data_IF_081665399906
#
_entry.id   IF_081665399906
#
_cell.length_a   1.000
_cell.length_b   1.000
_cell.length_c   1.000
_cell.angle_alpha   90.00
_cell.angle_beta   90.00
_cell.angle_gamma   90.00
#
_symmetry.space_group_name_H-M   'P 1'
#
loop_
_entity.id
_entity.type
_entity.pdbx_description
1 polymer ?
#
# COMPACT_ATOMS: atom_id res chain seq x y z
N UNK A 1 -33.45 53.33 -48.37
CA UNK A 1 -33.81 52.63 -47.28
C UNK A 1 -32.93 51.50 -46.84
N UNK A 2 -31.62 51.52 -46.44
CA UNK A 2 -30.47 51.00 -46.56
C UNK A 2 -30.45 50.24 -44.93
N UNK A 3 -31.37 49.79 -44.20
CA UNK A 3 -31.37 49.12 -42.69
C UNK A 3 -30.16 48.57 -42.36
N UNK A 4 -29.38 49.20 -41.18
CA UNK A 4 -28.08 49.32 -40.70
C UNK A 4 -27.77 47.59 -40.18
N UNK A 5 -27.66 47.35 -41.38
CA UNK A 5 -27.14 45.35 -41.01
C UNK A 5 -25.69 45.20 -40.20
N UNK A 6 -25.32 46.25 -39.92
CA UNK A 6 -24.00 46.26 -38.52
C UNK A 6 -24.35 46.02 -37.39
N UNK A 7 -25.54 46.63 -36.78
CA UNK A 7 -25.81 46.44 -35.57
C UNK A 7 -26.38 44.82 -34.27
N UNK A 8 -26.68 44.12 -35.88
CA UNK A 8 -27.43 42.68 -35.39
C UNK A 8 -25.93 42.04 -35.18
N UNK A 9 -24.88 42.35 -35.75
CA UNK A 9 -23.29 40.81 -35.65
C UNK A 9 -23.15 41.30 -34.78
N UNK A 10 -22.96 42.72 -33.90
CA UNK A 10 -22.68 43.09 -32.52
C UNK A 10 -23.10 42.65 -31.22
N UNK A 11 -24.28 42.76 -31.22
CA UNK A 11 -25.05 42.33 -30.53
C UNK A 11 -25.01 40.59 -30.45
N UNK A 12 -25.53 39.68 -31.33
CA UNK A 12 -25.05 38.30 -31.33
C UNK A 12 -23.53 38.05 -30.80
N UNK A 13 -22.47 39.07 -30.98
CA UNK A 13 -21.14 38.78 -30.71
C UNK A 13 -20.97 38.85 -28.95
N UNK A 14 -21.70 39.78 -28.60
CA UNK A 14 -21.46 40.38 -27.14
C UNK A 14 -22.29 39.28 -26.75
N UNK A 15 -23.48 38.31 -27.05
CA UNK A 15 -24.12 37.46 -25.87
C UNK A 15 -23.55 36.01 -26.06
N UNK A 16 -22.80 35.80 -27.25
CA UNK A 16 -21.79 34.69 -27.20
C UNK A 16 -20.66 34.94 -26.10
N UNK A 17 -20.65 36.41 -26.04
CA UNK A 17 -18.86 36.37 -25.54
C UNK A 17 -19.91 35.82 -23.73
N UNK A 18 -20.84 36.61 -23.32
CA UNK A 18 -21.29 36.37 -21.88
C UNK A 18 -21.58 35.15 -21.65
N UNK A 19 -22.37 34.47 -22.97
CA UNK A 19 -22.49 33.01 -22.40
C UNK A 19 -21.56 32.14 -21.94
N UNK A 20 -19.86 32.89 -22.96
CA UNK A 20 -18.83 31.51 -23.01
C UNK A 20 -17.76 32.31 -21.64
N UNK A 21 -18.27 33.60 -21.24
CA UNK A 21 -17.94 33.82 -20.40
C UNK A 21 -18.67 33.21 -18.51
N UNK A 22 -19.45 33.42 -18.56
CA UNK A 22 -20.56 32.74 -17.88
C UNK A 22 -20.03 30.87 -17.68
N UNK A 23 -20.04 30.27 -19.08
CA UNK A 23 -19.40 29.06 -18.99
C UNK A 23 -18.06 28.87 -18.35
N UNK A 24 -17.24 29.82 -18.64
CA UNK A 24 -16.06 29.70 -17.91
C UNK A 24 -15.89 29.82 -16.69
N UNK A 25 -16.75 30.92 -16.15
CA UNK A 25 -16.62 31.52 -15.16
C UNK A 25 -17.30 30.35 -13.85
N UNK A 26 -18.22 29.50 -14.46
CA UNK A 26 -19.64 28.69 -13.50
C UNK A 26 -18.75 27.20 -13.71
N UNK A 27 -18.29 26.56 -14.89
CA UNK A 27 -17.91 25.92 -14.74
C UNK A 27 -16.00 25.43 -14.66
N UNK A 28 -15.45 25.97 -14.75
CA UNK A 28 -13.94 26.20 -14.45
C UNK A 28 -13.82 25.93 -12.50
N UNK A 29 -14.15 26.79 -11.96
CA UNK A 29 -14.77 26.70 -10.20
C UNK A 29 -15.17 25.12 -9.82
N UNK A 30 -15.96 24.70 -10.69
CA UNK A 30 -16.89 23.21 -10.49
C UNK A 30 -16.10 22.35 -10.78
N UNK A 31 -15.27 22.59 -12.08
CA UNK A 31 -14.56 21.42 -12.71
C UNK A 31 -13.26 21.13 -11.87
N UNK A 32 -12.69 22.60 -11.51
CA UNK A 32 -11.08 22.64 -9.99
C UNK A 32 -11.76 21.77 -8.91
N UNK A 33 -13.03 21.92 -8.46
CA UNK A 33 -13.70 21.00 -7.02
C UNK A 33 -13.69 19.33 -7.61
N UNK A 34 -14.25 19.24 -8.71
CA UNK A 34 -14.47 17.72 -9.22
C UNK A 34 -13.38 17.30 -9.94
N UNK A 35 -12.12 18.04 -10.23
CA UNK A 35 -10.94 17.64 -10.48
C UNK A 35 -9.86 17.16 -9.38
N UNK A 36 -10.55 18.33 -8.21
CA UNK A 36 -9.80 17.51 -6.88
C UNK A 36 -10.05 16.20 -6.46
N UNK A 37 -11.71 16.13 -6.95
CA UNK A 37 -12.21 14.92 -6.32
C UNK A 37 -11.86 13.75 -7.25
N UNK A 38 -11.64 14.08 -8.53
CA UNK A 38 -11.70 12.83 -9.39
C UNK A 38 -9.85 12.81 -9.45
N UNK A 39 -8.98 13.59 -9.57
CA UNK A 39 -7.83 13.44 -9.19
C UNK A 39 -6.83 13.34 -8.46
N UNK A 40 -7.85 12.51 -7.50
CA UNK A 40 -6.95 12.17 -6.43
C UNK A 40 -6.99 13.20 -5.00
N UNK A 41 -7.30 12.83 -3.58
CA UNK A 41 -6.98 13.49 -2.51
C UNK A 41 -5.49 13.30 -2.78
N UNK A 42 -4.85 14.44 -2.00
CA UNK A 42 -3.57 15.65 -2.38
C UNK A 42 -2.65 14.04 -0.76
N UNK A 43 -1.87 13.79 -1.74
CA UNK A 43 -1.10 12.28 -0.73
C UNK A 43 -0.75 12.87 0.53
N UNK A 44 -0.19 14.10 1.22
CA UNK A 44 -0.89 14.71 2.42
C UNK A 44 -2.34 14.45 3.11
N UNK A 45 -3.02 15.23 2.77
CA UNK A 45 -4.13 14.97 2.92
C UNK A 45 -4.31 13.23 3.56
N UNK A 46 -4.38 12.25 2.60
CA UNK A 46 -4.39 10.53 2.61
C UNK A 46 -3.16 10.52 4.04
N UNK A 47 -2.36 10.95 4.19
CA UNK A 47 -0.76 10.74 5.27
C UNK A 47 -1.06 11.39 6.19
N UNK A 48 -2.09 12.62 6.63
CA UNK A 48 -2.29 13.44 7.46
C UNK A 48 -3.79 12.27 8.45
N UNK A 49 -4.44 12.38 7.45
CA UNK A 49 -5.65 11.24 8.10
C UNK A 49 -4.99 9.65 8.70
N UNK A 50 -4.06 9.36 7.81
CA UNK A 50 -3.28 8.52 7.68
C UNK A 50 -2.62 8.17 9.79
N UNK A 51 -2.11 9.31 10.02
CA UNK A 51 -1.47 9.68 11.07
C UNK A 51 -2.30 10.00 12.32
N UNK A 52 -3.46 10.67 12.29
CA UNK A 52 -4.51 11.01 12.62
C UNK A 52 -5.42 10.11 13.27
N UNK A 53 -5.28 8.81 12.41
CA UNK A 53 -5.91 7.16 12.77
C UNK A 53 -4.96 7.01 13.78
N UNK A 54 -4.01 6.44 13.55
CA UNK A 54 -2.83 6.21 14.51
C UNK A 54 -2.52 6.65 15.89
N UNK A 55 -2.98 7.69 15.55
CA UNK A 55 -2.87 8.58 16.99
C UNK A 55 -4.50 8.66 18.05
N UNK A 56 -5.08 8.27 17.41
CA UNK A 56 -6.63 7.71 17.79
C UNK A 56 -6.81 6.43 17.90
N UNK A 57 -5.78 5.30 17.36
CA UNK A 57 -5.47 3.91 17.79
C UNK A 57 -5.68 3.77 19.36
N UNK A 58 -6.46 3.23 20.11
CA UNK A 58 -6.60 2.90 21.77
C UNK A 58 -5.21 2.09 22.22
N UNK A 59 -4.61 2.10 22.78
CA UNK A 59 -3.89 1.29 23.43
C UNK A 59 -4.10 -0.55 23.68
N UNK A 60 -3.51 -1.26 22.99
CA UNK A 60 -2.95 -2.41 22.90
C UNK A 60 -4.57 -2.60 21.95
N UNK A 61 -4.78 -2.04 21.50
CA UNK A 61 -5.58 -2.44 20.28
C UNK A 61 -4.65 -2.86 18.99
N UNK A 62 -5.22 -3.94 18.47
CA UNK A 62 -4.86 -4.07 17.58
C UNK A 62 -5.58 -3.83 16.32
N UNK A 63 -5.88 -2.95 14.86
CA UNK A 63 -5.69 -2.51 14.11
C UNK A 63 -5.32 -2.41 13.07
N UNK A 64 -5.18 -3.04 11.81
CA UNK A 64 -4.19 -3.07 10.34
C UNK A 64 -4.85 -1.43 9.71
N UNK A 65 -3.55 -0.60 10.15
CA UNK A 65 -4.31 0.67 8.96
C UNK A 65 -3.22 0.79 8.10
N UNK A 66 -4.27 0.79 7.13
CA UNK A 66 -3.83 0.44 5.64
C UNK A 66 -3.04 1.98 5.04
N UNK A 67 -1.93 1.76 4.13
CA UNK A 67 -0.88 3.13 3.67
C UNK A 67 -0.89 2.75 1.86
N UNK A 68 -1.41 4.11 1.49
CA UNK A 68 -0.71 3.38 -0.17
C UNK A 68 -0.02 4.30 -0.49
N UNK A 69 1.16 4.11 -1.03
CA UNK A 69 2.32 4.87 -1.21
C UNK A 69 2.34 4.46 -2.98
N UNK A 70 1.73 6.00 -3.30
CA UNK A 70 1.12 6.26 -4.81
C UNK A 70 2.17 6.34 -6.15
N UNK A 71 3.09 7.29 -5.64
CA UNK A 71 4.45 7.27 -6.64
C UNK A 71 5.76 6.48 -6.22
N UNK A 72 6.97 6.03 -7.08
CA UNK A 72 8.10 5.37 -6.99
C UNK A 72 8.93 6.24 -6.30
N UNK A 73 8.98 7.71 -5.71
CA UNK A 73 9.74 8.62 -5.67
C UNK A 73 8.99 8.95 -4.12
N UNK A 74 8.16 8.05 -3.35
CA UNK A 74 7.06 8.59 -2.10
C UNK A 74 7.90 7.47 -1.05
N UNK A 75 7.92 8.22 0.30
CA UNK A 75 8.18 6.93 1.54
C UNK A 75 7.98 7.79 2.98
N UNK A 76 7.63 6.88 3.37
CA UNK A 76 6.85 6.97 4.66
C UNK A 76 8.19 7.28 5.85
N UNK A 77 8.68 7.96 6.66
CA UNK A 77 9.55 7.97 7.46
C UNK A 77 9.54 8.47 9.37
N UNK A 78 9.06 7.18 9.64
CA UNK A 78 8.87 7.71 11.29
C UNK A 78 10.54 8.25 12.39
N UNK A 79 10.44 8.55 13.18
CA UNK A 79 11.28 9.22 13.73
C UNK A 79 10.87 8.90 15.13
N UNK A 80 11.82 8.07 16.47
CA UNK A 80 11.43 7.85 17.81
C UNK A 80 11.63 9.47 17.94
N UNK A 81 11.44 9.72 19.54
CA UNK A 81 11.38 10.86 20.11
C UNK A 81 12.70 11.18 20.27
N UNK A 82 13.32 10.37 21.00
CA UNK A 82 15.42 10.33 21.12
C UNK A 82 15.56 10.09 20.32
N UNK A 83 16.00 9.97 19.12
CA UNK A 83 16.75 9.80 17.52
C UNK A 83 16.63 10.94 17.35
N UNK A 84 18.25 10.98 16.58
CA UNK A 84 18.67 11.48 15.70
C UNK A 84 18.00 11.68 14.39
N UNK A 85 17.56 10.77 13.69
CA UNK A 85 17.54 9.74 12.62
C UNK A 85 16.93 8.42 12.86
N UNK A 86 16.38 8.15 11.42
CA UNK A 86 16.50 6.57 11.12
C UNK A 86 17.92 6.15 10.70
N UNK A 87 18.17 4.96 11.48
CA UNK A 87 19.16 4.53 11.11
C UNK A 87 19.00 2.78 10.48
N UNK A 88 19.62 2.45 9.03
CA UNK A 88 19.30 0.68 8.93
C UNK A 88 20.99 0.44 8.59
N UNK A 89 21.17 -1.06 8.98
CA UNK A 89 22.23 -1.54 9.26
C UNK A 89 22.27 -3.20 8.51
N UNK A 90 22.48 -3.08 7.35
CA UNK A 90 22.36 -4.87 6.70
C UNK A 90 23.87 -5.59 6.65
N UNK A 91 23.57 -6.55 7.19
CA UNK A 91 25.11 -7.30 7.04
C UNK A 91 25.10 -8.00 5.26
N UNK A 92 26.05 -8.22 4.66
CA UNK A 92 25.55 -8.50 3.10
C UNK A 92 25.66 -9.96 2.77
N UNK A 93 24.85 -10.11 2.21
CA UNK A 93 24.20 -11.36 1.80
C UNK A 93 25.56 -12.09 0.83
N UNK A 94 26.26 -13.16 1.29
CA UNK A 94 27.27 -13.89 0.75
C UNK A 94 27.07 -14.22 -0.07
N UNK A 95 26.92 -13.27 -1.68
CA UNK A 95 27.15 -13.65 -3.60
C UNK A 95 28.18 -13.53 -3.96
N UNK A 96 29.10 -15.04 -3.67
CA UNK A 96 30.08 -15.25 -4.55
C UNK A 96 31.86 -14.82 -4.24
N UNK A 97 32.27 -14.91 -3.19
CA UNK A 97 33.57 -14.78 -3.04
C UNK A 97 33.96 -13.16 -3.04
N UNK A 98 33.29 -11.98 -2.93
CA UNK A 98 33.37 -10.78 -2.85
C UNK A 98 33.48 -10.37 -1.31
N UNK A 99 34.41 -9.13 -1.18
CA UNK A 99 34.78 -8.54 -0.13
C UNK A 99 33.27 -7.88 0.60
N UNK A 100 33.12 -8.38 1.97
CA UNK A 100 32.06 -8.19 2.28
C UNK A 100 31.59 -6.57 2.79
N UNK A 101 31.17 -5.70 2.34
CA UNK A 101 30.66 -4.32 2.76
C UNK A 101 29.36 -4.21 3.43
N UNK A 102 29.52 -3.78 4.62
CA UNK A 102 28.05 -3.69 5.56
C UNK A 102 27.71 -2.50 5.00
N UNK A 103 26.14 -2.92 4.45
CA UNK A 103 25.63 -1.71 3.90
C UNK A 103 24.89 -1.36 5.19
N UNK A 104 25.45 0.45 5.22
CA UNK A 104 24.23 0.93 6.29
C UNK A 104 23.72 1.96 5.37
N UNK A 105 22.82 3.02 6.34
CA UNK A 105 21.48 3.83 5.97
C UNK A 105 21.17 4.77 6.69
N UNK A 106 21.42 5.46 6.52
CA UNK A 106 21.04 6.76 7.36
C UNK A 106 20.00 8.33 6.39
N UNK A 107 19.02 8.25 7.45
CA UNK A 107 18.03 8.99 7.25
C UNK A 107 17.84 10.52 8.36
N UNK A 108 18.50 11.23 8.49
CA UNK A 108 18.37 12.56 9.86
C UNK A 108 17.30 12.78 10.03
N UNK A 109 16.76 13.21 11.12
CA UNK A 109 15.28 13.34 11.24
C UNK A 109 15.59 14.79 11.23
N UNK A 110 14.12 15.64 10.83
CA UNK A 110 13.75 16.82 10.39
C UNK A 110 14.11 18.01 11.36
N UNK A 111 14.37 18.35 11.53
CA UNK A 111 14.47 19.56 12.91
C UNK A 111 12.87 20.92 12.06
N UNK A 112 12.05 19.99 12.30
CA UNK A 112 10.64 20.64 12.42
C UNK A 112 9.89 20.80 13.61
N UNK A 113 8.94 22.15 13.85
CA UNK A 113 7.82 21.84 14.76
C UNK A 113 7.21 20.20 15.67
N UNK A 114 7.23 19.53 14.36
CA UNK A 114 6.31 18.34 14.17
C UNK A 114 7.40 17.39 15.11
N UNK A 115 8.64 17.41 14.77
CA UNK A 115 9.56 16.16 15.31
C UNK A 115 10.53 16.83 16.42
N UNK A 116 10.73 17.88 16.41
CA UNK A 116 11.34 18.38 17.60
C UNK A 116 10.82 17.97 18.64
N UNK A 117 11.96 17.43 19.63
CA UNK A 117 11.38 16.66 20.92
C UNK A 117 10.45 15.62 21.01
N UNK A 118 9.47 15.05 19.79
CA UNK A 118 8.56 14.72 19.83
C UNK A 118 8.55 13.43 18.82
N UNK A 119 8.27 12.41 19.27
CA UNK A 119 8.16 11.26 17.44
C UNK A 119 7.24 11.79 16.86
N UNK A 120 7.67 11.22 15.46
CA UNK A 120 6.92 12.05 13.86
C UNK A 120 7.29 10.78 13.08
N UNK A 121 5.77 11.44 12.19
CA UNK A 121 6.02 10.85 11.20
C UNK A 121 6.09 11.62 9.65
N UNK A 122 6.92 11.49 9.09
CA UNK A 122 6.96 12.20 7.63
C UNK A 122 6.74 11.29 6.11
N UNK A 123 5.63 12.26 5.74
CA UNK A 123 6.04 12.01 4.12
C UNK A 123 7.02 12.47 3.28
N UNK A 124 8.26 11.70 2.73
CA UNK A 124 8.43 12.22 1.18
C UNK A 124 7.57 12.29 -0.02
N UNK A 125 7.06 13.15 -0.52
CA UNK A 125 6.81 13.76 -1.49
C UNK A 125 7.83 13.52 -2.61
N UNK A 126 8.78 14.04 -2.69
CA UNK A 126 9.24 13.81 -3.65
C UNK A 126 10.85 13.83 -4.04
N UNK A 127 11.82 13.10 -4.38
CA UNK A 127 13.38 13.17 -4.25
C UNK A 127 13.33 11.89 -2.91
N UNK A 128 12.79 11.03 -3.13
CA UNK A 128 12.97 9.81 -2.35
C UNK A 128 13.92 8.97 -2.81
N UNK A 129 15.33 8.43 -2.46
CA UNK A 129 16.14 8.01 -2.85
C UNK A 129 17.88 8.14 -1.97
N UNK A 130 18.87 7.64 -2.21
CA UNK A 130 19.90 7.43 -1.51
C UNK A 130 21.10 8.09 -2.71
N UNK A 131 21.62 8.98 -2.11
CA UNK A 131 22.61 9.48 -3.22
C UNK A 131 23.86 8.42 -3.26
N UNK A 132 24.35 8.93 -4.89
CA UNK A 132 25.52 8.08 -5.11
C UNK A 132 26.71 8.11 -4.68
N UNK A 133 27.12 6.69 -3.98
CA UNK A 133 28.49 6.53 -2.91
C UNK A 133 28.02 6.81 -1.28
N UNK A 134 27.08 7.75 -1.29
CA UNK A 134 26.57 8.12 0.39
C UNK A 134 25.37 7.33 0.36
N UNK A 135 25.88 6.24 1.80
CA UNK A 135 24.86 5.66 2.68
C UNK A 135 23.56 6.53 3.17
N UNK A 136 23.86 7.75 2.56
CA UNK A 136 22.42 8.61 2.98
C UNK A 136 21.43 8.73 2.26
N UNK A 137 20.21 8.49 3.09
CA UNK A 137 18.47 8.64 2.27
C UNK A 137 18.43 10.15 2.09
N UNK A 138 18.09 10.53 0.96
CA UNK A 138 17.63 11.55 0.81
C UNK A 138 16.27 12.03 0.23
N UNK A 139 15.85 13.14 0.34
CA UNK A 139 14.11 13.55 0.42
C UNK A 139 13.94 14.75 -0.24
N UNK A 140 13.91 15.70 -1.03
CA UNK A 140 13.56 16.74 -1.61
C UNK A 140 12.55 17.53 -0.52
N UNK A 141 11.28 16.78 -0.66
CA UNK A 141 10.01 17.70 -0.10
C UNK A 141 9.66 16.24 0.98
N UNK A 142 9.90 17.03 2.44
CA UNK A 142 9.15 16.44 3.50
C UNK A 142 7.52 17.62 4.17
N UNK A 143 7.25 16.13 4.11
CA UNK A 143 5.76 16.36 4.92
C UNK A 143 5.25 15.80 6.30
N UNK A 144 5.35 16.27 7.39
CA UNK A 144 5.66 15.86 8.67
C UNK A 144 4.43 16.02 9.70
N UNK A 145 4.13 15.30 10.60
CA UNK A 145 3.12 15.16 11.26
C UNK A 145 3.47 14.32 12.74
N UNK A 146 3.28 14.83 13.89
CA UNK A 146 3.47 14.00 15.28
C UNK A 146 2.61 12.91 15.20
N UNK A 147 3.13 12.71 16.43
CA UNK A 147 2.98 11.26 17.51
C UNK A 147 2.80 11.55 18.11
N UNK A 148 1.55 10.80 18.56
CA UNK A 148 1.24 11.14 20.42
C UNK A 148 1.48 9.94 20.92
N UNK A 149 2.66 9.08 20.64
CA UNK A 149 3.00 8.09 20.78
C UNK A 149 4.76 8.00 20.63
N UNK A 150 5.39 6.94 21.29
CA UNK A 150 6.66 6.77 20.65
C UNK A 150 6.96 5.62 19.39
N UNK A 151 8.21 6.21 18.87
CA UNK A 151 8.12 4.86 17.82
C UNK A 151 9.78 4.02 18.64
N UNK A 152 9.27 2.91 18.99
CA UNK A 152 10.29 2.51 19.65
C UNK A 152 10.76 0.63 18.87
N UNK A 153 11.70 0.83 18.33
CA UNK A 153 12.42 -0.33 17.64
C UNK A 153 12.44 -1.57 18.54
N UNK A 154 11.76 -2.73 17.86
CA UNK A 154 11.43 -3.71 18.57
C UNK A 154 12.77 -4.94 18.81
N UNK A 155 13.44 -4.72 18.45
CA UNK A 155 14.76 -5.32 17.85
C UNK A 155 15.84 -5.11 19.14
N UNK A 156 15.69 -4.01 19.53
CA UNK A 156 16.46 -3.63 21.22
C UNK A 156 16.05 -4.03 22.33
N UNK A 157 14.81 -5.03 22.17
CA UNK A 157 14.75 -5.80 23.40
C UNK A 157 15.59 -6.92 23.48
N UNK A 158 15.99 -7.34 22.08
CA UNK A 158 16.50 -8.97 21.66
C UNK A 158 18.01 -9.03 21.96
N UNK A 159 18.42 -7.17 21.37
CA UNK A 159 20.03 -7.36 21.21
C UNK A 159 20.87 -7.74 22.57
N UNK A 160 19.78 -7.22 23.84
CA UNK A 160 20.50 -7.02 25.26
C UNK A 160 20.62 -8.03 25.85
N UNK A 161 19.82 -9.22 25.18
CA UNK A 161 19.50 -10.65 25.96
C UNK A 161 20.65 -11.88 25.35
N UNK A 162 20.83 -11.72 24.12
CA UNK A 162 21.27 -12.71 23.73
C UNK A 162 22.75 -12.67 22.97
N UNK A 163 24.10 -12.24 23.72
CA UNK A 163 25.14 -11.94 22.80
C UNK A 163 25.77 -12.82 21.71
N UNK A 164 25.44 -14.11 21.27
CA UNK A 164 25.65 -15.26 20.86
C UNK A 164 25.00 -15.80 19.70
N UNK A 165 24.08 -14.62 18.93
CA UNK A 165 23.47 -14.74 17.46
C UNK A 165 25.00 -14.65 16.55
N UNK A 166 25.68 -15.47 16.30
CA UNK A 166 27.09 -15.81 15.15
C UNK A 166 26.44 -15.67 13.82
N UNK A 167 26.54 -14.74 13.08
CA UNK A 167 26.47 -14.92 11.76
C UNK A 167 25.76 -14.85 10.53
N UNK A 168 24.65 -14.89 11.08
CA UNK A 168 23.51 -15.33 9.72
C UNK A 168 22.63 -13.85 9.87
N UNK A 169 22.79 -13.04 8.41
CA UNK A 169 21.69 -11.77 7.97
C UNK A 169 21.04 -11.24 9.28
N UNK A 170 21.89 -10.23 9.70
CA UNK A 170 21.33 -9.13 10.79
C UNK A 170 21.20 -8.23 9.75
N UNK A 171 19.27 -7.61 9.43
CA UNK A 171 19.37 -6.59 9.33
C UNK A 171 18.95 -6.20 10.63
N UNK A 172 19.57 -5.03 10.39
CA UNK A 172 19.05 -3.91 11.80
C UNK A 172 18.58 -2.61 11.56
N UNK A 173 17.56 -1.94 12.22
CA UNK A 173 17.39 -0.87 11.87
C UNK A 173 17.08 0.21 13.51
N UNK A 174 17.41 1.37 13.55
CA UNK A 174 17.19 2.08 14.68
C UNK A 174 16.77 3.50 14.69
N UNK A 175 16.36 3.97 16.05
CA UNK A 175 15.55 5.27 15.72
C UNK A 175 14.16 5.74 14.86
N UNK A 176 13.67 4.82 14.74
CA UNK A 176 12.29 5.02 13.40
C UNK A 176 12.51 4.48 12.57
N UNK A 177 11.26 4.06 11.54
CA UNK A 177 10.98 3.00 10.52
C UNK A 177 10.97 3.81 9.15
N UNK A 178 10.98 3.38 8.17
CA UNK A 178 11.06 3.30 6.41
C UNK A 178 10.13 2.55 5.88
N UNK A 179 9.30 2.96 5.25
CA UNK A 179 8.47 2.44 4.19
C UNK A 179 8.64 3.59 2.97
N UNK A 180 8.90 2.63 2.14
CA UNK A 180 9.27 3.64 0.47
C UNK A 180 8.92 2.58 -0.69
N UNK A 181 8.31 2.97 -1.66
CA UNK A 181 8.44 2.37 -2.96
C UNK A 181 9.29 2.59 -3.85
N UNK A 182 9.79 1.49 -5.20
CA UNK A 182 10.48 2.03 -5.95
C UNK A 182 11.82 1.38 -5.31
N UNK A 183 11.96 1.45 -3.93
CA UNK A 183 13.11 1.34 -3.59
C UNK A 183 14.34 0.12 -4.12
N UNK A 184 15.52 0.57 -4.16
CA UNK A 184 16.74 -0.29 -5.05
C UNK A 184 17.62 -1.13 -4.26
N UNK A 185 17.18 -0.97 -2.78
CA UNK A 185 17.55 -1.53 -1.32
C UNK A 185 17.06 -1.81 -0.22
N UNK A 186 17.54 -3.01 0.29
CA UNK A 186 16.68 -3.36 1.56
C UNK A 186 16.51 -2.74 2.21
N UNK A 187 15.76 -1.56 2.57
CA UNK A 187 15.16 -1.05 4.12
C UNK A 187 14.60 -2.05 4.99
N UNK A 188 14.70 -1.48 6.43
CA UNK A 188 13.97 -2.08 7.26
C UNK A 188 14.28 -4.07 7.04
N UNK A 189 15.31 -4.34 5.83
CA UNK A 189 15.01 -5.61 6.18
C UNK A 189 13.66 -6.23 4.78
N UNK A 190 13.27 -4.99 4.67
CA UNK A 190 12.24 -5.50 2.84
C UNK A 190 13.11 -5.54 1.77
N UNK A 191 12.94 -6.65 1.22
CA UNK A 191 13.43 -7.11 0.01
C UNK A 191 12.95 -6.14 -1.19
N UNK A 192 13.82 -6.04 -1.79
CA UNK A 192 14.05 -4.95 -3.20
C UNK A 192 12.89 -4.86 -4.01
N UNK A 193 12.51 -6.33 -4.39
CA UNK A 193 11.45 -6.57 -4.84
C UNK A 193 9.93 -6.41 -5.09
N UNK A 194 9.61 -5.62 -4.27
CA UNK A 194 8.35 -5.11 -3.47
C UNK A 194 7.76 -4.42 -4.59
N UNK A 195 7.71 -4.25 -5.89
CA UNK A 195 7.32 -3.50 -6.99
C UNK A 195 5.80 -2.98 -6.93
N UNK A 196 4.83 -4.22 -6.30
CA UNK A 196 3.16 -4.14 -6.16
C UNK A 196 3.13 -2.84 -4.79
N UNK A 197 1.66 -2.85 -4.83
CA UNK A 197 1.26 -1.52 -4.03
C UNK A 197 1.71 -2.75 -2.23
N UNK A 198 2.52 -1.83 -1.85
CA UNK A 198 2.78 -2.32 -0.46
C UNK A 198 1.63 -1.66 0.37
N UNK A 199 0.38 -2.62 0.58
CA UNK A 199 -0.28 -2.84 1.84
C UNK A 199 0.90 -3.03 3.18
N UNK A 200 0.80 -2.20 4.25
CA UNK A 200 1.91 -2.56 5.36
C UNK A 200 0.77 -2.29 6.47
N UNK A 201 0.74 -3.59 6.78
CA UNK A 201 -0.16 -3.59 8.28
C UNK A 201 1.24 -2.22 9.54
N UNK A 202 0.47 -1.72 10.38
CA UNK A 202 1.28 -0.88 11.34
C UNK A 202 0.39 -1.30 12.60
N UNK A 203 1.13 -2.28 13.46
CA UNK A 203 0.35 -2.20 14.44
C UNK A 203 0.79 -1.88 16.11
N UNK A 204 -0.08 -1.13 16.46
CA UNK A 204 0.25 -0.28 17.98
C UNK A 204 -0.18 -1.41 19.16
N UNK A 205 1.17 -1.75 19.87
CA UNK A 205 1.48 -2.90 21.15
C UNK A 205 2.11 -2.34 22.08
N UNK A 206 0.83 -2.22 23.21
CA UNK A 206 1.93 -1.98 24.72
C UNK A 206 2.50 -3.01 24.87
N UNK A 207 3.80 -3.01 25.51
CA UNK A 207 4.63 -3.86 26.19
C UNK A 207 5.18 -3.29 27.48
N UNK A 208 4.95 -4.04 28.76
CA UNK A 208 4.83 -2.94 29.73
C UNK A 208 3.77 -1.55 30.02
N UNK A 209 5.41 -0.81 30.27
CA UNK A 209 4.76 1.05 30.56
C UNK A 209 5.38 1.58 29.08
N UNK A 210 5.51 0.93 27.82
CA UNK A 210 5.93 1.37 26.35
C UNK A 210 5.22 0.97 25.70
N UNK A 211 5.02 2.08 24.32
CA UNK A 211 4.08 1.27 23.28
C UNK A 211 4.89 1.46 22.16
N UNK A 212 4.88 0.36 21.28
CA UNK A 212 5.19 -0.33 19.90
C UNK A 212 4.44 0.00 18.45
N UNK A 213 5.06 1.03 17.33
CA UNK A 213 4.74 0.67 16.56
C UNK A 213 5.55 -0.31 15.83
N UNK A 214 4.83 -1.94 15.25
CA UNK A 214 5.06 -2.45 14.57
C UNK A 214 5.19 -2.27 13.06
N UNK A 215 5.78 -2.44 12.00
CA UNK A 215 5.73 -2.39 10.81
C UNK A 215 6.14 -3.89 9.92
N UNK A 216 4.73 -4.07 9.55
CA UNK A 216 4.67 -5.31 9.29
C UNK A 216 5.01 -5.32 7.29
N UNK A 217 5.78 -6.12 7.17
CA UNK A 217 5.58 -6.37 5.52
C UNK A 217 5.42 -7.22 5.30
N UNK A 218 4.12 -7.82 4.73
CA UNK A 218 3.41 -9.38 4.16
C UNK A 218 4.52 -9.03 2.94
N UNK A 219 6.04 -10.29 2.97
CA UNK A 219 6.72 -11.11 2.06
C UNK A 219 5.86 -12.37 1.74
N UNK A 220 5.82 -12.10 0.53
CA UNK A 220 5.14 -13.47 0.01
C UNK A 220 6.56 -14.96 -0.24
N UNK A 221 7.48 -14.86 0.00
CA UNK A 221 8.53 -15.45 -0.38
C UNK A 221 9.10 -16.02 0.97
N UNK A 222 8.82 -15.74 2.11
CA UNK A 222 9.64 -16.15 3.93
C UNK A 222 8.74 -16.66 4.55
N UNK A 223 8.05 -17.57 4.15
CA UNK A 223 7.01 -18.30 5.09
C UNK A 223 7.61 -19.70 5.36
N UNK A 224 9.07 -20.12 4.87
CA UNK A 224 9.62 -20.90 5.15
C UNK A 224 10.87 -20.90 5.70
N UNK A 225 11.62 -20.28 6.00
CA UNK A 225 12.53 -19.51 6.59
C UNK A 225 13.06 -20.26 8.26
N UNK A 226 14.23 -20.76 8.86
CA UNK A 226 14.12 -21.10 9.59
C UNK A 226 14.32 -20.00 11.12
N UNK A 227 14.57 -18.64 10.51
CA UNK A 227 14.78 -17.73 11.34
C UNK A 227 13.23 -17.29 11.96
N UNK A 228 12.07 -17.76 11.62
CA UNK A 228 10.54 -17.76 11.68
C UNK A 228 10.23 -17.55 12.88
N UNK A 229 10.97 -19.13 13.36
CA UNK A 229 11.29 -19.41 14.66
C UNK A 229 11.44 -18.49 16.00
N UNK A 230 12.53 -17.47 15.99
CA UNK A 230 12.41 -16.53 16.66
C UNK A 230 11.85 -15.79 16.98
N UNK A 231 10.98 -15.18 16.06
CA UNK A 231 10.45 -13.93 16.28
C UNK A 231 9.16 -14.24 16.75
N UNK A 232 8.29 -15.74 16.55
CA UNK A 232 7.02 -16.34 16.86
C UNK A 232 7.49 -16.38 18.52
N UNK A 233 8.39 -16.52 19.31
CA UNK A 233 8.84 -16.86 20.78
C UNK A 233 8.90 -15.50 21.38
N UNK A 234 8.85 -14.16 20.49
CA UNK A 234 9.12 -13.08 21.47
C UNK A 234 7.80 -11.55 20.95
N UNK A 235 7.26 -12.13 19.72
CA UNK A 235 6.30 -11.61 18.94
C UNK A 235 5.02 -12.36 18.61
N UNK A 236 4.57 -12.48 19.29
CA UNK A 236 2.97 -13.42 19.26
C UNK A 236 2.43 -13.00 17.90
N UNK A 237 3.09 -14.58 17.15
CA UNK A 237 3.47 -14.56 15.41
C UNK A 237 1.85 -14.09 14.84
N UNK A 238 1.52 -12.81 14.98
CA UNK A 238 0.86 -12.15 13.95
C UNK A 238 1.07 -10.53 13.88
N UNK A 239 1.95 -10.58 12.46
CA UNK A 239 1.45 -9.75 11.69
C UNK A 239 -0.04 -9.78 11.28
N UNK A 240 -0.56 -9.18 11.56
CA UNK A 240 -2.38 -9.75 11.58
C UNK A 240 -2.25 -9.39 9.88
N UNK A 241 -1.85 -10.26 8.75
CA UNK A 241 -2.17 -10.34 7.58
C UNK A 241 -3.74 -10.60 7.96
N UNK A 242 -4.52 -9.06 7.10
CA UNK A 242 -5.68 -8.89 7.07
C UNK A 242 -6.20 -10.24 6.17
N UNK A 243 -7.65 -10.66 6.20
CA UNK A 243 -8.02 -11.60 5.59
C UNK A 243 -7.77 -10.90 3.66
N UNK A 244 -8.15 -9.56 3.73
CA UNK A 244 -7.64 -9.28 2.10
C UNK A 244 -6.40 -9.82 1.97
N UNK A 245 -5.48 -9.66 2.78
CA UNK A 245 -3.91 -9.73 2.33
C UNK A 245 -3.69 -11.63 2.31
N UNK A 246 -4.72 -12.36 2.97
CA UNK A 246 -4.55 -13.48 3.20
C UNK A 246 -5.20 -13.88 1.25
N UNK A 247 -6.14 -13.32 1.30
CA UNK A 247 -6.70 -12.93 -0.19
C UNK A 247 -5.63 -13.37 -1.29
N UNK A 248 -5.22 -11.95 -1.17
CA UNK A 248 -4.05 -11.84 -2.05
C UNK A 248 -2.80 -12.42 -1.99
N UNK A 249 -2.27 -13.38 -1.45
CA UNK A 249 -1.45 -14.48 -0.64
C UNK A 249 -2.00 -15.61 -1.51
N UNK A 250 -3.25 -16.03 -1.20
CA UNK A 250 -3.72 -17.45 -2.24
C UNK A 250 -3.65 -17.01 -3.51
N UNK A 251 -4.33 -15.93 -4.01
CA UNK A 251 -4.21 -15.60 -5.24
C UNK A 251 -2.46 -15.54 -6.40
N UNK A 252 -1.81 -14.65 -5.53
CA UNK A 252 -0.41 -15.01 -6.05
C UNK A 252 0.07 -16.43 -5.96
N UNK A 253 0.28 -17.02 -4.65
CA UNK A 253 0.34 -18.51 -5.13
C UNK A 253 0.04 -19.51 -6.17
N UNK A 254 -1.20 -19.03 -6.24
CA UNK A 254 -2.17 -19.73 -7.39
C UNK A 254 -2.15 -19.55 -8.51
N UNK A 255 -1.12 -18.19 -9.10
CA UNK A 255 -0.39 -17.88 -10.28
C UNK A 255 0.75 -18.19 -10.81
N UNK A 256 1.60 -18.75 -9.67
CA UNK A 256 2.99 -18.85 -9.46
C UNK A 256 2.80 -19.79 -9.28
N UNK A 257 1.75 -21.43 -9.26
CA UNK A 257 2.06 -22.67 -8.29
C UNK A 257 2.92 -23.54 -9.37
N UNK A 258 2.99 -22.98 -10.73
CA UNK A 258 4.44 -23.87 -11.31
C UNK A 258 5.75 -23.28 -11.23
N UNK A 259 5.91 -22.18 -10.59
CA UNK A 259 7.21 -21.86 -10.65
C UNK A 259 7.31 -22.26 -9.30
N UNK A 260 6.70 -22.34 -8.11
CA UNK A 260 7.14 -22.69 -6.59
C UNK A 260 6.66 -24.20 -6.14
N UNK A 261 6.00 -24.91 -7.38
CA UNK A 261 5.82 -26.11 -7.11
C UNK A 261 7.15 -27.16 -7.69
N UNK A 262 8.01 -26.28 -8.42
CA UNK A 262 9.60 -26.79 -8.57
C UNK A 262 10.28 -26.80 -7.16
N UNK A 263 10.26 -26.09 -6.07
CA UNK A 263 11.17 -25.20 -5.30
C UNK A 263 10.61 -26.28 -4.22
N UNK A 264 9.39 -26.24 -3.94
CA UNK A 264 9.37 -26.74 -2.35
C UNK A 264 8.66 -28.41 -2.70
N UNK A 265 9.00 -29.39 -2.85
CA UNK A 265 8.80 -30.92 -3.18
C UNK A 265 6.75 -31.18 -3.07
N UNK A 266 6.36 -29.89 -3.06
CA UNK A 266 4.77 -30.65 -2.40
C UNK A 266 3.97 -30.58 -3.40
N UNK A 267 3.67 -32.14 -2.70
CA UNK A 267 2.19 -32.39 -2.90
C UNK A 267 0.91 -31.68 -3.94
N UNK A 268 0.67 -32.57 -4.70
CA UNK A 268 -0.13 -31.49 -5.88
C UNK A 268 -1.16 -30.31 -5.28
N UNK A 269 -0.57 -29.35 -5.35
CA UNK A 269 -1.02 -27.81 -4.68
C UNK A 269 -2.55 -27.99 -5.80
N UNK A 270 -3.57 -27.89 -5.23
CA UNK A 270 -4.77 -27.80 -6.11
C UNK A 270 -4.85 -26.33 -6.38
N UNK A 271 -5.01 -25.34 -8.06
CA UNK A 271 -4.59 -24.24 -8.06
C UNK A 271 -5.94 -23.29 -8.27
N UNK A 272 -6.85 -24.96 -8.32
CA UNK A 272 -8.54 -24.48 -7.67
C UNK A 272 -8.71 -24.10 -6.49
N UNK A 273 -8.41 -24.71 -5.40
CA UNK A 273 -8.62 -24.91 -4.22
C UNK A 273 -7.75 -23.39 -3.62
N UNK A 274 -6.43 -23.11 -3.96
CA UNK A 274 -5.98 -21.72 -3.64
C UNK A 274 -7.09 -20.63 -3.97
N UNK A 275 -7.45 -20.61 -5.58
CA UNK A 275 -8.32 -19.44 -5.86
C UNK A 275 -9.72 -19.41 -5.03
N UNK A 276 -10.02 -20.97 -4.50
CA UNK A 276 -11.26 -20.63 -3.45
C UNK A 276 -11.21 -20.20 -1.91
N UNK A 277 -9.12 -20.38 -1.48
CA UNK A 277 -9.48 -19.96 -0.34
C UNK A 277 -8.89 -18.06 -0.48
N UNK A 278 -8.59 -17.63 -1.64
CA UNK A 278 -8.22 -16.39 -2.01
C UNK A 278 -9.97 -15.35 -1.68
N UNK A 279 -10.83 -16.19 -2.81
CA UNK A 279 -12.63 -15.94 -2.82
C UNK A 279 -12.80 -15.71 -1.08
N UNK A 280 -12.91 -17.17 -0.26
CA UNK A 280 -13.52 -17.00 0.95
C UNK A 280 -12.62 -16.04 1.96
N UNK A 281 -11.65 -15.26 1.84
CA UNK A 281 -10.85 -14.64 2.20
C UNK A 281 -11.18 -12.96 1.79
N UNK A 282 -11.88 -12.62 0.66
CA UNK A 282 -11.91 -11.91 0.09
C UNK A 282 -13.47 -11.73 1.09
N UNK A 283 -14.02 -12.82 0.71
CA UNK A 283 -16.09 -12.35 1.44
C UNK A 283 -15.59 -12.17 2.83
N UNK A 284 -14.49 -12.64 3.55
CA UNK A 284 -14.27 -12.23 4.95
C UNK A 284 -14.12 -10.55 5.15
N UNK A 285 -13.29 -10.41 4.28
CA UNK A 285 -13.33 -8.96 4.32
C UNK A 285 -14.48 -7.79 3.85
N UNK A 286 -15.14 -8.19 2.66
CA UNK A 286 -15.97 -7.62 2.86
C UNK A 286 -17.21 -7.76 3.40
N UNK A 287 -17.40 -8.72 4.32
CA UNK A 287 -18.26 -9.17 5.37
C UNK A 287 -17.79 -8.13 6.91
N UNK A 288 -16.77 -7.60 7.24
CA UNK A 288 -15.66 -6.80 8.35
C UNK A 288 -15.81 -5.87 8.15
N UNK A 289 -15.45 -5.37 6.69
CA UNK A 289 -15.20 -3.84 6.50
C UNK A 289 -16.44 -3.53 5.74
N UNK A 290 -17.22 -1.94 5.88
CA UNK A 290 -18.32 -2.20 5.03
C UNK A 290 -18.15 -1.05 3.83
N UNK A 291 -16.68 -0.12 4.40
CA UNK A 291 -16.41 0.80 2.83
C UNK A 291 -14.66 0.54 3.53
N UNK A 292 -14.10 0.77 2.36
CA UNK A 292 -12.50 0.73 1.69
C UNK A 292 -12.06 0.42 0.69
N UNK A 293 -10.89 1.13 0.39
CA UNK A 293 -10.41 0.89 -1.03
C UNK A 293 -9.71 -0.88 -0.99
N UNK A 294 -9.70 -1.99 0.08
CA UNK A 294 -9.26 -2.92 0.10
C UNK A 294 -10.76 -3.87 0.05
N UNK A 295 -11.93 -3.41 0.87
CA UNK A 295 -13.24 -3.69 0.19
C UNK A 295 -13.40 -3.94 -1.65
N UNK A 296 -13.10 -2.59 -1.94
CA UNK A 296 -13.18 -2.34 -3.18
C UNK A 296 -12.34 -3.20 -4.06
N UNK A 297 -11.21 -3.82 -3.61
CA UNK A 297 -10.40 -4.72 -4.38
C UNK A 297 -10.55 -5.62 -4.30
N UNK A 298 -10.83 -6.17 -2.81
CA UNK A 298 -11.20 -7.41 -2.92
C UNK A 298 -12.91 -8.07 -3.69
N UNK A 299 -13.62 -6.96 -3.78
CA UNK A 299 -14.59 -7.37 -4.75
C UNK A 299 -14.47 -7.35 -6.33
N UNK A 300 -13.48 -6.57 -6.56
CA UNK A 300 -13.06 -6.71 -8.08
C UNK A 300 -12.18 -7.98 -8.70
N UNK A 301 -11.27 -8.52 -7.35
CA UNK A 301 -10.33 -9.44 -7.35
C UNK A 301 -11.75 -10.69 -7.27
N UNK A 302 -12.00 -10.98 -6.77
CA UNK A 302 -13.00 -11.98 -6.00
C UNK A 302 -14.32 -12.34 -7.83
N UNK A 303 -14.74 -10.94 -8.17
CA UNK A 303 -14.96 -11.28 -9.56
C UNK A 303 -14.34 -11.34 -10.90
N UNK A 304 -12.83 -10.82 -10.60
CA UNK A 304 -11.49 -11.83 -11.53
C UNK A 304 -11.76 -13.20 -11.13
N UNK A 305 -11.59 -13.46 -10.67
CA UNK A 305 -11.20 -14.89 -9.70
C UNK A 305 -12.37 -15.64 -10.98
N UNK A 306 -13.89 -15.42 -10.13
CA UNK A 306 -14.83 -16.07 -10.92
C UNK A 306 -15.14 -16.41 -12.56
N UNK A 307 -14.42 -15.10 -12.84
CA UNK A 307 -14.47 -14.86 -14.63
C UNK A 307 -13.08 -15.43 -15.42
N UNK A 308 -12.18 -15.86 -14.81
CA UNK A 308 -11.22 -16.07 -15.65
C UNK A 308 -10.25 -16.92 -14.93
N UNK A 309 -10.03 -17.36 -13.58
CA UNK A 309 -8.94 -17.93 -12.65
C UNK A 309 -9.32 -19.41 -12.46
N UNK A 310 -10.49 -19.53 -12.31
CA UNK A 310 -11.03 -20.97 -11.91
C UNK A 310 -11.30 -21.97 -12.82
N UNK A 311 -10.81 -23.17 -12.59
CA UNK A 311 -10.89 -24.12 -13.82
C UNK A 311 -12.45 -24.17 -14.35
N UNK A 312 -13.71 -24.40 -13.63
CA UNK A 312 -15.05 -24.03 -14.10
C UNK A 312 -15.53 -22.47 -13.47
N UNK A 313 -15.34 -21.78 -15.06
CA UNK A 313 -15.80 -20.64 -15.18
C UNK A 313 -16.77 -20.22 -14.12
N UNK A 314 -17.05 -19.34 -13.25
CA UNK A 314 -18.59 -18.94 -12.60
C UNK A 314 -19.04 -17.50 -12.76
N UNK A 315 -19.58 -17.24 -14.47
CA UNK A 315 -19.79 -15.77 -15.33
C UNK A 315 -21.14 -15.43 -14.56
N UNK A 316 -21.69 -15.95 -14.09
CA UNK A 316 -22.99 -15.74 -12.85
C UNK A 316 -22.44 -14.83 -11.57
N UNK A 317 -21.45 -15.74 -10.55
CA UNK A 317 -21.01 -14.97 -9.65
C UNK A 317 -19.93 -13.95 -10.02
N UNK A 318 -18.40 -13.65 -11.00
CA UNK A 318 -18.33 -13.10 -11.12
C UNK A 318 -19.33 -11.66 -11.91
N UNK A 319 -20.48 -11.66 -12.30
CA UNK A 319 -21.71 -10.45 -12.71
C UNK A 319 -22.24 -10.00 -11.58
N UNK A 320 -22.72 -10.94 -10.81
CA UNK A 320 -23.54 -10.87 -9.57
C UNK A 320 -22.59 -9.90 -8.62
N UNK A 321 -21.16 -10.10 -8.20
CA UNK A 321 -20.07 -9.43 -7.66
C UNK A 321 -19.49 -8.12 -8.34
N UNK A 322 -19.46 -8.03 -9.58
CA UNK A 322 -19.08 -6.85 -10.36
C UNK A 322 -20.83 -5.57 -10.08
N UNK A 323 -21.66 -6.22 -10.30
CA UNK A 323 -23.08 -5.68 -10.14
C UNK A 323 -22.79 -4.93 -8.66
N UNK A 324 -22.56 -5.94 -7.42
CA UNK A 324 -22.62 -5.39 -5.96
C UNK A 324 -21.42 -4.16 -6.16
N UNK A 325 -20.52 -4.44 -6.70
CA UNK A 325 -19.56 -2.93 -6.81
C UNK A 325 -20.10 -2.16 -7.05
N UNK A 326 -20.97 -1.98 -7.81
CA UNK A 326 -20.63 -0.65 -9.06
C UNK A 326 -22.16 -0.55 -8.04
N UNK A 327 -22.82 -0.60 -7.17
CA UNK A 327 -23.93 -0.72 -6.45
C UNK A 327 -23.05 0.37 -5.22
N UNK A 328 -22.19 -0.78 -4.18
CA UNK A 328 -21.53 -0.13 -3.46
C UNK A 328 -20.83 1.30 -3.74
N UNK A 329 -19.55 1.19 -4.48
CA UNK A 329 -18.72 1.63 -4.73
C UNK A 329 -19.09 2.50 -6.52
N UNK A 330 -20.15 3.45 -6.86
CA UNK A 330 -20.24 3.71 -8.25
C UNK A 330 -19.29 4.87 -8.14
N UNK A 331 -18.95 5.45 -7.34
CA UNK A 331 -17.62 6.38 -7.58
C UNK A 331 -16.08 6.18 -7.48
N UNK A 332 -15.59 4.69 -7.44
CA UNK A 332 -14.67 4.14 -7.29
C UNK A 332 -13.27 4.84 -8.57
N UNK A 333 -12.15 4.74 -7.98
CA UNK A 333 -11.53 4.73 -9.36
C UNK A 333 -11.31 3.67 -10.32
N UNK A 334 -11.94 2.79 -9.43
CA UNK A 334 -11.84 1.45 -10.66
C UNK A 334 -13.31 0.95 -11.38
N UNK A 335 -14.28 2.17 -10.87
CA UNK A 335 -15.60 1.61 -11.34
C UNK A 335 -15.65 1.29 -12.72
N UNK A 336 -14.67 2.17 -13.38
CA UNK A 336 -14.79 2.34 -15.06
C UNK A 336 -14.38 0.98 -15.71
N UNK A 337 -13.43 0.13 -14.92
CA UNK A 337 -12.44 -0.95 -14.94
C UNK A 337 -13.75 -2.53 -15.12
N UNK A 338 -14.42 -2.58 -13.95
CA UNK A 338 -15.42 -3.06 -13.51
C UNK A 338 -16.59 -3.13 -14.70
N UNK A 339 -17.19 -1.72 -14.86
CA UNK A 339 -17.91 -1.72 -16.06
C UNK A 339 -17.71 -2.27 -17.39
N UNK A 340 -16.36 -1.75 -17.65
CA UNK A 340 -15.68 -2.59 -19.00
C UNK A 340 -15.46 -4.16 -19.11
N UNK A 341 -15.40 -4.60 -17.88
CA UNK A 341 -14.98 -6.16 -17.48
C UNK A 341 -16.40 -6.60 -17.66
N UNK A 342 -17.80 -6.13 -17.29
CA UNK A 342 -18.46 -6.92 -17.44
C UNK A 342 -19.25 -6.90 -18.58
N UNK A 343 -18.67 -5.85 -20.28
CA UNK A 343 -19.42 -5.47 -21.00
C UNK A 343 -18.65 -6.37 -21.72
N UNK A 344 -17.42 -6.99 -21.71
CA UNK A 344 -16.69 -8.46 -22.43
C UNK A 344 -17.32 -8.80 -23.30
N UNK A 345 -17.37 -9.12 -24.83
CA UNK A 345 -18.31 -9.37 -25.96
C UNK A 345 -17.70 -10.94 -25.62
N UNK A 346 -16.86 -11.20 -25.12
CA UNK A 346 -16.44 -12.71 -25.36
C UNK A 346 -17.42 -13.96 -24.44
N UNK A 347 -17.65 -13.54 -23.42
CA UNK A 347 -19.30 -13.85 -22.72
C UNK A 347 -20.03 -14.41 -23.52
N UNK A 348 -20.71 -13.28 -24.23
CA UNK A 348 -22.16 -14.10 -25.29
C UNK A 348 -22.06 -14.97 -26.14
N UNK A 349 -20.46 -15.27 -26.64
CA UNK A 349 -20.02 -16.51 -27.59
C UNK A 349 -19.89 -17.66 -27.18
N UNK A 350 -19.88 -17.66 -25.67
CA UNK A 350 -18.87 -19.05 -24.81
C UNK A 350 -20.62 -19.33 -24.07
N UNK A 351 -21.39 -18.71 -23.79
CA UNK A 351 -22.24 -18.89 -23.69
C UNK A 351 -23.60 -20.29 -24.38
N UNK A 352 -23.32 -19.83 -25.75
CA UNK A 352 -23.75 -20.33 -27.22
C UNK A 352 -23.09 -21.40 -27.26
N UNK A 353 -21.76 -22.40 -27.46
CA UNK A 353 -21.39 -23.11 -27.52
C UNK A 353 -20.94 -24.41 -26.43
N UNK A 354 -21.91 -24.35 -25.47
CA UNK A 354 -21.94 -25.48 -24.37
C UNK A 354 -23.81 -26.28 -25.14
N UNK A 355 -23.19 -27.71 -25.50
CA UNK A 355 -24.10 -27.88 -26.02
C UNK A 355 -24.92 -29.03 -25.12
#
# INVERSE_FOLDING_TARGET
MFRNKKGIVIEALVRITIVVAIFILIIFPACNKLSAGIYGESDVEMFSAFVTKLNDLQDNTQKPVFLKIKKKEQAIIGFSKDSSGYQFTSSPLIKSGKEKQILFFEFKKPNTPECTETSCMCLCKKGFGTEENSQLITCEQLYCEKLNFDIINPNLISLSTHPSINNYDLHYWEGGFLIGRGIKSDYNGIPRENNQRTIKVIEKRKIGNKLFLGVCTVNNEKINTPSVNYLKDHFDDKCIISEFEQGLLFEEIADNIEKYGKIANYKEVNKDELYRSAIKKYEETIKKYEKGIEVEEAMFNMGLIYKTKLSTINLGMARATFKEFLEKFPDSEIAFIVEATMQDPDEKDRINLRP
#
